data_IF_587242186214
#
_entry.id   IF_587242186214
#
_cell.length_a   1.000
_cell.length_b   1.000
_cell.length_c   1.000
_cell.angle_alpha   90.00
_cell.angle_beta   90.00
_cell.angle_gamma   90.00
#
_symmetry.space_group_name_H-M   'P 1'
#
loop_
_entity.id
_entity.type
_entity.pdbx_description
1 polymer ?
#
# COMPACT_ATOMS: atom_id res chain seq x y z
N UNK A 1 -6.59 -60.89 14.20
CA UNK A 1 -7.36 -60.84 13.25
C UNK A 1 -8.19 -62.67 14.08
N UNK A 2 -7.65 -63.15 14.35
CA UNK A 2 -8.61 -64.14 15.42
C UNK A 2 -9.73 -63.85 16.92
N UNK A 3 -9.26 -62.91 17.43
CA UNK A 3 -9.83 -62.44 18.64
C UNK A 3 -11.03 -61.40 18.03
N UNK A 4 -10.55 -60.76 16.80
CA UNK A 4 -11.61 -59.95 16.60
C UNK A 4 -13.36 -60.43 15.88
N UNK A 5 -12.33 -61.64 15.16
CA UNK A 5 -13.44 -62.58 14.66
C UNK A 5 -14.84 -63.30 15.80
N UNK A 6 -13.95 -63.76 17.04
CA UNK A 6 -14.59 -64.37 18.09
C UNK A 6 -15.93 -63.13 18.30
N UNK A 7 -15.22 -61.86 18.78
CA UNK A 7 -16.11 -61.14 19.61
C UNK A 7 -17.34 -60.54 18.61
N UNK A 8 -16.90 -60.35 17.33
CA UNK A 8 -17.98 -60.17 16.48
C UNK A 8 -19.13 -61.37 16.50
N UNK A 9 -18.71 -62.79 16.94
CA UNK A 9 -20.03 -63.99 16.93
C UNK A 9 -20.27 -63.75 17.96
N UNK A 10 -20.44 -63.26 19.07
CA UNK A 10 -21.35 -63.26 20.11
C UNK A 10 -21.92 -62.29 20.43
N UNK A 11 -22.19 -61.39 19.38
CA UNK A 11 -22.92 -60.31 19.51
C UNK A 11 -24.39 -60.86 19.15
N UNK A 12 -25.38 -60.44 19.81
CA UNK A 12 -27.19 -60.38 19.43
C UNK A 12 -27.15 -60.15 18.10
N UNK A 13 -28.11 -60.98 17.04
CA UNK A 13 -28.34 -60.75 15.78
C UNK A 13 -28.37 -59.45 15.65
N UNK A 14 -29.40 -58.98 16.33
CA UNK A 14 -29.86 -57.39 16.41
C UNK A 14 -28.37 -56.27 16.16
N UNK A 15 -27.95 -56.80 17.33
CA UNK A 15 -26.97 -55.68 17.01
C UNK A 15 -25.63 -55.51 16.02
N UNK A 16 -25.43 -57.07 15.50
CA UNK A 16 -24.92 -57.16 14.40
C UNK A 16 -25.30 -56.60 13.09
N UNK A 17 -26.48 -56.36 13.09
CA UNK A 17 -27.05 -55.50 11.67
C UNK A 17 -26.97 -54.15 12.21
N UNK A 18 -27.13 -53.77 13.48
CA UNK A 18 -27.32 -52.40 13.60
C UNK A 18 -25.71 -52.16 13.23
N UNK A 19 -24.71 -52.74 13.61
CA UNK A 19 -22.90 -52.33 13.38
C UNK A 19 -22.81 -52.34 12.10
N UNK A 20 -23.43 -53.44 11.44
CA UNK A 20 -23.45 -53.10 9.78
C UNK A 20 -23.44 -52.36 8.88
N UNK A 21 -25.44 -51.76 9.40
CA UNK A 21 -26.07 -50.51 8.90
C UNK A 21 -25.18 -49.08 9.19
N UNK A 22 -24.89 -49.42 10.53
CA UNK A 22 -23.79 -47.86 10.98
C UNK A 22 -22.62 -47.77 10.33
N UNK A 23 -21.51 -49.11 9.97
CA UNK A 23 -20.48 -48.93 9.24
C UNK A 23 -20.93 -48.60 7.93
N UNK A 24 -22.09 -49.57 7.31
CA UNK A 24 -21.77 -49.04 5.91
C UNK A 24 -22.37 -47.50 5.27
N UNK A 25 -23.16 -47.19 6.53
CA UNK A 25 -24.13 -45.87 6.23
C UNK A 25 -22.85 -44.55 6.74
N UNK A 26 -22.22 -44.65 7.74
CA UNK A 26 -21.60 -43.92 8.62
C UNK A 26 -20.23 -43.72 7.68
N UNK A 27 -19.09 -44.51 7.49
CA UNK A 27 -17.97 -44.77 6.62
C UNK A 27 -17.59 -44.06 5.44
N UNK A 28 -18.89 -43.93 4.08
CA UNK A 28 -19.05 -43.10 2.99
C UNK A 28 -18.72 -41.77 3.37
N UNK A 29 -19.89 -41.68 4.42
CA UNK A 29 -20.40 -39.98 4.63
C UNK A 29 -18.81 -39.59 5.40
N UNK A 30 -18.17 -39.76 6.36
CA UNK A 30 -16.90 -39.43 6.67
C UNK A 30 -16.07 -39.62 5.21
N UNK A 31 -16.00 -39.90 4.59
CA UNK A 31 -15.18 -40.79 3.42
C UNK A 31 -15.57 -38.97 2.59
N UNK A 32 -16.34 -38.56 2.36
CA UNK A 32 -17.06 -37.52 1.74
C UNK A 32 -17.34 -36.15 2.60
N UNK A 33 -16.73 -36.51 3.79
CA UNK A 33 -16.90 -34.80 4.33
C UNK A 33 -15.08 -34.78 4.16
N UNK A 34 -14.34 -35.57 4.89
CA UNK A 34 -13.03 -35.52 4.50
C UNK A 34 -12.63 -35.32 3.06
N UNK A 35 -13.05 -35.68 2.12
CA UNK A 35 -12.69 -35.06 1.13
C UNK A 35 -13.30 -33.94 0.27
N UNK A 36 -14.86 -33.33 0.81
CA UNK A 36 -15.23 -31.95 0.78
C UNK A 36 -14.18 -30.80 1.47
N UNK A 37 -13.58 -31.32 3.00
CA UNK A 37 -12.51 -30.48 3.45
C UNK A 37 -11.80 -29.88 3.01
N UNK A 38 -10.79 -31.35 2.60
CA UNK A 38 -9.58 -30.91 1.68
C UNK A 38 -9.47 -30.17 0.59
N UNK A 39 -10.76 -30.29 -0.21
CA UNK A 39 -11.13 -29.27 -1.42
C UNK A 39 -11.43 -28.54 -1.40
N UNK A 40 -12.38 -27.54 -0.08
CA UNK A 40 -12.33 -27.06 0.84
C UNK A 40 -11.36 -26.00 1.19
N UNK A 41 -10.61 -26.41 1.73
CA UNK A 41 -9.22 -25.59 2.14
C UNK A 41 -8.10 -25.48 1.35
N UNK A 42 -8.30 -25.97 0.23
CA UNK A 42 -7.18 -26.05 -1.03
C UNK A 42 -7.64 -24.94 -1.93
N UNK A 43 -9.13 -24.95 -1.92
CA UNK A 43 -10.04 -23.18 -2.77
C UNK A 43 -9.39 -22.06 -2.00
N UNK A 44 -9.95 -22.29 -0.47
CA UNK A 44 -9.58 -21.00 -0.12
C UNK A 44 -8.03 -20.25 0.51
N UNK A 45 -6.78 -21.66 0.42
CA UNK A 45 -5.92 -20.94 0.17
C UNK A 45 -5.29 -20.59 -1.17
N UNK A 46 -5.64 -21.06 -2.60
CA UNK A 46 -5.13 -20.43 -3.19
C UNK A 46 -6.06 -18.91 -3.62
N UNK A 47 -7.19 -19.08 -3.13
CA UNK A 47 -8.18 -17.82 -3.08
C UNK A 47 -7.38 -16.16 -2.02
N UNK A 48 -7.00 -16.92 -0.85
CA UNK A 48 -6.00 -16.04 -0.39
C UNK A 48 -4.74 -15.57 -0.45
N UNK A 49 -3.96 -16.62 -1.44
CA UNK A 49 -2.92 -16.11 -1.92
C UNK A 49 -3.07 -15.17 -3.14
N UNK A 50 -3.80 -15.58 -4.10
CA UNK A 50 -4.05 -14.64 -5.05
C UNK A 50 -4.77 -12.94 -4.34
N UNK A 51 -5.33 -13.19 -3.57
CA UNK A 51 -5.76 -11.70 -2.96
C UNK A 51 -4.87 -11.03 -2.60
N UNK A 52 -4.07 -12.00 -1.60
CA UNK A 52 -2.72 -11.35 -1.30
C UNK A 52 -1.50 -10.25 -2.11
N UNK A 53 -1.18 -11.96 -3.47
CA UNK A 53 -0.62 -10.92 -4.39
C UNK A 53 -1.27 -9.55 -4.55
N UNK A 54 -2.36 -9.91 -5.30
CA UNK A 54 -3.30 -8.91 -5.59
C UNK A 54 -2.94 -7.24 -4.82
N UNK A 55 -3.45 -7.39 -4.13
CA UNK A 55 -3.31 -6.50 -2.33
C UNK A 55 -1.55 -5.93 -2.83
N UNK A 56 -0.71 -6.28 -2.81
CA UNK A 56 0.47 -6.46 -3.16
C UNK A 56 1.14 -5.85 -3.83
N UNK A 57 0.16 -6.36 -5.09
CA UNK A 57 0.84 -5.49 -6.60
C UNK A 57 0.09 -4.11 -6.68
N UNK A 58 -1.00 -4.38 -6.33
CA UNK A 58 -2.24 -2.55 -5.73
C UNK A 58 -1.11 -1.78 -5.20
N UNK A 59 -0.76 -2.32 -3.67
CA UNK A 59 0.12 -1.20 -2.94
C UNK A 59 1.40 -0.64 -3.27
N UNK A 60 1.87 -1.68 -4.47
CA UNK A 60 3.19 -1.01 -5.07
C UNK A 60 3.16 -0.57 -6.14
N UNK A 61 2.54 -0.33 -6.82
CA UNK A 61 1.64 0.41 -8.11
C UNK A 61 0.76 1.51 -7.90
N UNK A 62 0.54 1.99 -6.71
CA UNK A 62 0.04 3.24 -6.04
C UNK A 62 1.29 3.82 -5.37
N UNK A 63 2.18 3.58 -4.99
CA UNK A 63 3.69 3.84 -4.46
C UNK A 63 4.29 4.57 -5.47
N UNK A 64 4.36 3.22 -6.52
CA UNK A 64 5.32 4.12 -7.95
C UNK A 64 4.49 5.44 -8.20
N UNK A 65 3.30 5.06 -8.29
CA UNK A 65 2.32 6.39 -8.86
C UNK A 65 2.49 7.28 -8.11
N UNK A 66 2.79 7.87 -6.68
CA UNK A 66 3.00 8.83 -6.24
C UNK A 66 4.09 8.93 -6.33
N UNK A 67 5.27 8.45 -6.13
CA UNK A 67 6.91 8.89 -6.41
C UNK A 67 6.80 9.50 -7.97
N UNK A 68 5.95 8.59 -8.79
CA UNK A 68 5.85 9.59 -10.25
C UNK A 68 5.35 10.83 -10.18
N UNK A 69 4.04 11.25 -9.43
CA UNK A 69 4.08 12.29 -9.13
C UNK A 69 4.94 13.46 -8.00
N UNK A 70 5.64 13.02 -7.39
CA UNK A 70 6.74 13.82 -6.75
C UNK A 70 7.86 13.71 -7.78
N UNK A 71 8.33 13.40 -8.43
CA UNK A 71 9.16 13.58 -9.53
C UNK A 71 8.89 14.34 -10.73
N UNK A 72 7.74 14.20 -11.54
CA UNK A 72 6.98 15.17 -11.91
C UNK A 72 7.17 16.51 -11.17
N UNK A 73 6.66 16.91 -10.39
CA UNK A 73 6.81 17.79 -9.60
C UNK A 73 7.96 18.42 -9.16
N UNK A 74 9.21 17.57 -8.38
CA UNK A 74 10.32 18.16 -9.11
C UNK A 74 10.77 19.13 -10.07
N UNK A 75 10.60 17.63 -11.01
CA UNK A 75 10.95 18.63 -12.18
C UNK A 75 10.01 19.45 -13.03
N UNK A 76 8.76 19.83 -12.59
CA UNK A 76 8.00 21.10 -12.74
C UNK A 76 8.63 22.20 -12.15
N UNK A 77 9.25 22.08 -10.97
CA UNK A 77 9.72 23.28 -10.03
C UNK A 77 11.36 23.57 -10.55
N UNK A 78 11.73 22.71 -11.05
CA UNK A 78 13.38 22.97 -11.11
C UNK A 78 13.30 23.34 -12.37
N UNK A 79 12.49 22.79 -13.73
CA UNK A 79 12.58 23.38 -15.37
C UNK A 79 11.50 24.85 -15.34
N UNK A 80 11.24 24.94 -13.82
CA UNK A 80 10.06 26.42 -14.58
C UNK A 80 11.43 27.69 -14.25
N UNK A 81 10.93 28.27 -15.62
CA UNK A 81 11.73 29.79 -16.17
C UNK A 81 11.06 30.44 -14.99
N UNK A 82 9.93 30.66 -14.73
CA UNK A 82 9.44 32.05 -13.81
C UNK A 82 10.09 31.69 -12.54
N UNK A 83 9.67 30.45 -11.96
CA UNK A 83 10.35 30.01 -10.68
C UNK A 83 11.82 30.31 -10.25
N UNK A 84 12.37 29.86 -11.33
CA UNK A 84 14.00 30.21 -11.61
C UNK A 84 14.39 31.51 -11.68
N UNK A 85 13.92 32.15 -12.51
CA UNK A 85 14.27 33.51 -13.13
C UNK A 85 13.66 34.42 -11.55
N UNK A 86 12.50 34.56 -10.75
CA UNK A 86 12.43 34.98 -9.34
C UNK A 86 14.02 34.60 -8.21
N UNK A 87 14.38 33.50 -8.13
CA UNK A 87 15.24 33.09 -7.55
C UNK A 87 16.51 33.08 -7.84
N UNK A 88 16.93 33.37 -9.05
CA UNK A 88 18.67 33.77 -9.77
C UNK A 88 18.31 35.30 -10.11
N UNK A 89 17.57 36.06 -10.18
CA UNK A 89 17.23 37.69 -9.72
C UNK A 89 17.85 38.01 -8.97
N UNK A 90 19.08 39.34 -9.39
CA UNK A 90 19.78 40.37 -8.54
C UNK A 90 19.05 41.50 -8.26
N UNK A 91 18.34 40.98 -7.31
CA UNK A 91 17.01 42.49 -6.82
C UNK A 91 17.84 43.76 -6.22
N UNK A 92 17.34 45.36 -6.42
CA UNK A 92 18.14 46.12 -6.13
C UNK A 92 17.65 46.57 -4.92
N UNK A 93 16.55 46.11 -4.06
CA UNK A 93 16.22 45.67 -2.86
C UNK A 93 15.16 44.93 -2.37
N UNK A 94 15.49 44.91 -0.72
CA UNK A 94 14.42 43.90 -0.43
C UNK A 94 12.84 44.14 -0.41
N UNK A 95 12.64 45.39 -0.37
CA UNK A 95 11.33 45.24 -0.86
C UNK A 95 10.78 44.50 -2.42
N UNK A 96 11.55 44.91 -2.91
CA UNK A 96 11.49 44.57 -4.70
C UNK A 96 11.27 42.89 -4.56
N UNK A 97 12.24 42.32 -3.81
CA UNK A 97 12.45 40.96 -3.84
C UNK A 97 11.29 40.12 -3.02
N UNK A 98 10.75 40.82 -2.21
CA UNK A 98 9.84 40.49 -1.40
C UNK A 98 8.55 40.80 -2.07
N UNK A 99 8.23 41.30 -2.91
CA UNK A 99 7.02 41.81 -4.07
C UNK A 99 6.49 40.72 -4.97
N UNK A 100 8.18 40.26 -5.38
CA UNK A 100 7.88 39.58 -6.53
C UNK A 100 7.70 38.15 -5.92
N UNK A 101 8.74 37.55 -4.92
CA UNK A 101 8.05 36.24 -4.18
C UNK A 101 6.42 36.10 -3.65
N UNK A 102 6.06 36.97 -3.11
CA UNK A 102 4.78 37.15 -2.51
C UNK A 102 3.64 37.25 -3.63
N UNK A 103 4.07 37.95 -5.28
CA UNK A 103 3.05 38.22 -6.18
C UNK A 103 2.92 36.93 -7.46
N UNK A 104 4.28 36.37 -6.93
CA UNK A 104 4.57 35.46 -8.50
C UNK A 104 4.91 34.12 -7.62
N UNK A 105 5.87 33.93 -7.22
CA UNK A 105 6.47 32.58 -6.31
C UNK A 105 5.44 32.10 -5.32
N UNK A 106 4.62 32.54 -4.58
CA UNK A 106 3.87 31.91 -3.48
C UNK A 106 2.66 31.63 -4.06
N UNK A 107 1.83 32.08 -5.09
CA UNK A 107 0.89 32.00 -5.75
C UNK A 107 1.25 30.66 -6.71
N UNK A 108 2.30 30.65 -7.35
CA UNK A 108 3.07 29.07 -8.03
C UNK A 108 3.06 28.09 -7.42
N UNK A 109 3.63 28.05 -6.11
CA UNK A 109 3.56 26.93 -4.92
C UNK A 109 2.57 26.67 -4.15
N UNK A 110 1.74 27.74 -4.27
CA UNK A 110 0.18 27.20 -3.40
C UNK A 110 -0.52 26.73 -4.29
N UNK A 111 -0.64 26.84 -6.08
CA UNK A 111 -1.53 26.08 -6.91
C UNK A 111 -1.02 24.39 -6.80
N UNK A 112 0.58 24.45 -6.88
CA UNK A 112 0.92 23.18 -6.86
C UNK A 112 0.11 21.96 -5.52
N UNK A 113 0.13 23.05 -4.25
CA UNK A 113 -0.39 22.13 -3.16
C UNK A 113 -1.72 22.04 -3.25
N UNK A 114 -2.76 22.95 -3.86
CA UNK A 114 -4.10 22.38 -4.41
C UNK A 114 -4.24 21.38 -4.99
N UNK A 115 -3.49 21.23 -5.97
CA UNK A 115 -4.05 20.34 -7.17
C UNK A 115 -3.54 18.68 -6.48
N UNK A 116 -1.89 18.93 -5.48
CA UNK A 116 -2.08 18.05 -4.37
C UNK A 116 -2.05 17.75 -3.43
N UNK A 117 -3.40 17.54 -3.33
CA UNK A 117 -3.52 17.87 -1.35
C UNK A 117 -2.71 16.80 -0.54
N UNK A 118 -2.50 15.75 -1.16
CA UNK A 118 -0.99 15.30 0.43
C UNK A 118 0.00 15.70 0.52
N UNK A 119 0.23 17.08 -0.38
CA UNK A 119 1.56 17.95 -0.11
C UNK A 119 1.57 18.66 0.77
N UNK A 120 2.36 18.57 1.89
CA UNK A 120 2.02 19.13 3.17
C UNK A 120 2.77 20.32 2.52
N UNK A 121 3.61 20.54 2.55
CA UNK A 121 4.75 21.65 2.26
C UNK A 121 6.07 21.64 1.11
N UNK A 122 6.02 22.27 0.21
CA UNK A 122 7.20 22.48 -0.54
C UNK A 122 7.86 23.68 0.11
N UNK A 123 9.04 22.97 0.11
CA UNK A 123 10.16 24.31 0.48
C UNK A 123 11.33 24.16 -0.57
N UNK A 124 11.85 25.33 -1.12
CA UNK A 124 13.01 25.55 -2.38
C UNK A 124 14.15 25.50 -1.27
N UNK A 125 15.53 24.63 -1.35
CA UNK A 125 16.27 25.17 -1.06
C UNK A 125 17.63 26.37 -1.66
N UNK A 126 18.06 27.09 -1.79
CA UNK A 126 18.75 28.17 -2.60
C UNK A 126 19.85 28.61 -1.78
N UNK A 127 20.95 28.74 -2.40
CA UNK A 127 22.52 29.22 -2.54
C UNK A 127 22.32 30.36 -2.13
N UNK A 128 21.34 31.24 -2.22
CA UNK A 128 21.47 32.78 -1.71
C UNK A 128 20.86 32.84 -0.55
N UNK A 129 21.13 33.73 0.55
CA UNK A 129 20.53 34.20 1.94
C UNK A 129 19.59 34.76 2.19
N UNK A 130 18.22 34.17 1.52
CA UNK A 130 17.14 33.87 1.27
C UNK A 130 16.46 33.54 1.60
N UNK A 131 15.55 34.05 2.70
CA UNK A 131 14.34 33.03 3.59
C UNK A 131 13.00 33.87 3.49
N UNK A 132 12.37 33.18 3.30
CA UNK A 132 10.93 33.04 3.15
C UNK A 132 9.70 32.62 3.91
N UNK A 133 9.09 33.03 4.26
CA UNK A 133 8.18 31.89 5.45
C UNK A 133 8.74 30.83 5.52
N UNK A 134 7.60 29.59 5.10
CA UNK A 134 8.40 28.04 4.69
C UNK A 134 8.94 27.62 3.62
N UNK A 135 8.43 28.59 2.31
CA UNK A 135 8.41 28.32 0.87
C UNK A 135 10.18 28.50 0.47
N UNK A 136 10.89 29.71 1.46
CA UNK A 136 12.10 29.37 0.74
C UNK A 136 12.87 29.22 1.45
N UNK A 137 14.42 28.20 1.82
CA UNK A 137 15.02 28.41 2.60
C UNK A 137 16.50 28.24 2.33
N UNK A 138 17.80 28.76 2.70
CA UNK A 138 18.94 28.89 2.41
C UNK A 138 19.44 27.51 2.57
N UNK A 139 20.38 27.12 1.42
CA UNK A 139 20.86 25.62 1.63
C UNK A 139 21.98 25.66 2.63
N UNK A 140 22.33 26.29 3.65
CA UNK A 140 23.59 25.82 5.19
C UNK A 140 22.15 25.32 5.65
N UNK A 141 20.67 25.44 5.93
CA UNK A 141 19.65 24.93 6.70
C UNK A 141 19.61 23.75 6.78
N UNK A 142 20.53 23.00 5.69
CA UNK A 142 20.25 22.11 5.49
C UNK A 142 21.11 20.66 6.61
N UNK A 143 22.25 21.48 6.78
CA UNK A 143 23.36 21.06 7.12
C UNK A 143 23.55 21.29 8.54
N UNK A 144 22.21 22.16 9.38
CA UNK A 144 21.89 22.13 10.62
C UNK A 144 21.08 21.33 11.01
N UNK A 145 20.81 20.27 10.51
CA UNK A 145 19.51 19.19 10.54
C UNK A 145 19.97 17.86 10.73
#
# INVERSE_FOLDING_TARGET
MKKIKQKINDIRLQNKLVIIYVVTGLIPLIVLFVFAYCQMRNILMDRDLKSIKGAIGQSVTTVDGQIEVYDNLSNYITFNDTLSGVLSYDYKSTYEMYNQIVTTFDPMLSSLKYFHNDINRVTIYVDKAIKHDTTIAPIEEIKDR
#
